data_IF_610499080194
#
_entry.id   IF_610499080194
#
_cell.length_a   1.000
_cell.length_b   1.000
_cell.length_c   1.000
_cell.angle_alpha   90.00
_cell.angle_beta   90.00
_cell.angle_gamma   90.00
#
_symmetry.space_group_name_H-M   'P 1'
#
loop_
_entity.id
_entity.type
_entity.pdbx_description
1 polymer ?
#
# COMPACT_ATOMS: atom_id res chain seq x y z
N UNK A 1 20.06 8.37 -4.04
CA UNK A 1 21.52 8.29 -3.83
C UNK A 1 22.03 6.85 -4.61
N UNK A 2 23.05 6.85 -5.08
CA UNK A 2 23.54 6.35 -5.89
C UNK A 2 23.50 4.73 -5.56
N UNK A 3 23.68 4.50 -4.60
CA UNK A 3 23.07 2.89 -4.05
C UNK A 3 22.01 2.34 -4.35
N UNK A 4 20.78 3.73 -4.11
CA UNK A 4 19.57 3.03 -4.60
C UNK A 4 19.40 2.79 -6.21
N UNK A 5 19.98 3.35 -7.08
CA UNK A 5 20.13 3.25 -8.32
C UNK A 5 20.89 2.10 -8.76
N UNK A 6 22.30 1.85 -8.19
CA UNK A 6 22.78 0.64 -8.40
C UNK A 6 22.09 -0.59 -7.77
N UNK A 7 20.98 -0.68 -6.78
CA UNK A 7 19.99 -1.55 -6.12
C UNK A 7 18.93 -1.57 -7.57
N UNK A 8 18.98 -1.03 -8.31
CA UNK A 8 17.49 -1.03 -9.24
C UNK A 8 16.16 0.08 -8.44
N UNK A 9 16.28 0.77 -7.49
CA UNK A 9 15.63 1.45 -6.61
C UNK A 9 15.40 2.47 -7.19
N UNK A 10 14.64 2.89 -8.86
CA UNK A 10 14.67 4.50 -9.08
C UNK A 10 13.09 4.82 -9.13
N UNK A 11 11.87 4.19 -8.22
CA UNK A 11 10.85 4.76 -7.57
C UNK A 11 10.45 3.92 -6.59
N UNK A 12 10.26 4.55 -5.64
CA UNK A 12 9.66 4.34 -3.64
C UNK A 12 8.27 4.93 -4.07
N UNK A 13 7.50 3.86 -3.37
CA UNK A 13 6.51 4.09 -2.71
C UNK A 13 6.85 5.10 -1.60
N UNK A 14 5.75 6.13 -0.99
CA UNK A 14 6.12 6.78 0.56
C UNK A 14 4.56 7.58 1.24
N UNK A 15 4.26 7.66 2.28
CA UNK A 15 3.23 8.32 2.87
C UNK A 15 4.18 9.99 3.76
N UNK A 16 3.53 11.12 3.48
CA UNK A 16 4.23 11.85 3.94
C UNK A 16 3.08 12.55 5.07
N UNK A 17 4.16 12.53 6.12
CA UNK A 17 3.52 13.13 7.27
C UNK A 17 3.86 14.76 7.36
N UNK A 18 2.56 15.41 7.80
CA UNK A 18 2.45 16.70 7.86
C UNK A 18 1.37 17.21 8.94
N UNK A 19 1.99 18.17 9.83
CA UNK A 19 1.47 18.52 11.38
C UNK A 19 0.55 19.77 10.50
N UNK A 20 -1.18 19.31 10.97
CA UNK A 20 -2.25 20.20 10.72
C UNK A 20 -2.32 21.88 10.89
N UNK A 21 -1.49 21.62 12.11
CA UNK A 21 -1.48 23.34 12.87
C UNK A 21 -0.73 23.93 12.58
N UNK A 22 0.91 23.33 12.45
CA UNK A 22 1.68 24.63 11.60
C UNK A 22 1.60 24.19 9.83
N UNK A 23 0.81 23.28 9.16
CA UNK A 23 0.73 23.23 7.79
C UNK A 23 2.78 23.17 7.77
N UNK A 24 3.02 22.07 8.20
CA UNK A 24 4.40 21.84 7.70
C UNK A 24 4.78 20.53 7.75
N UNK A 25 5.79 20.12 6.29
CA UNK A 25 6.27 18.63 6.22
C UNK A 25 7.26 18.46 7.55
N UNK A 26 6.82 17.21 7.89
CA UNK A 26 7.92 16.56 9.10
C UNK A 26 8.42 15.26 8.91
N UNK A 27 7.76 14.56 7.54
CA UNK A 27 8.62 13.61 7.18
C UNK A 27 7.75 12.86 5.91
N UNK A 28 8.53 11.59 5.34
CA UNK A 28 8.16 10.73 4.60
C UNK A 28 8.70 9.89 5.25
N UNK A 29 8.03 8.55 4.90
CA UNK A 29 7.83 7.08 5.17
C UNK A 29 8.18 5.81 4.29
N UNK A 30 9.09 5.45 3.74
CA UNK A 30 8.75 4.61 2.85
C UNK A 30 8.13 3.36 3.44
N UNK A 31 7.01 2.44 1.75
CA UNK A 31 6.04 1.83 1.99
C UNK A 31 6.52 0.24 1.20
N UNK A 32 8.02 0.76 0.80
CA UNK A 32 8.41 -0.45 -0.15
C UNK A 32 9.45 -1.26 1.40
N UNK A 33 9.87 -2.19 0.66
CA UNK A 33 10.32 -3.23 2.00
C UNK A 33 11.65 -3.44 0.90
N UNK A 34 13.07 -3.83 1.93
CA UNK A 34 14.09 -4.09 0.61
C UNK A 34 14.01 -5.35 -0.31
N UNK A 35 13.18 -6.38 -0.11
CA UNK A 35 12.93 -7.42 -0.96
C UNK A 35 11.50 -7.28 -1.87
N UNK A 36 10.71 -6.50 -1.45
CA UNK A 36 9.37 -5.83 -2.22
C UNK A 36 9.15 -5.03 -1.90
N UNK A 37 8.32 -4.26 -3.41
CA UNK A 37 7.97 -2.59 -3.35
C UNK A 37 6.44 -3.18 -3.52
N UNK A 38 5.58 -1.74 -2.64
CA UNK A 38 4.60 -1.34 -2.29
C UNK A 38 4.24 -0.12 -3.66
N UNK A 39 4.46 -0.77 -4.88
CA UNK A 39 3.63 -0.03 -5.88
C UNK A 39 2.37 0.03 -6.27
N UNK A 40 2.26 1.19 -6.85
CA UNK A 40 0.59 2.00 -7.11
C UNK A 40 -0.13 2.08 -5.91
N UNK A 41 0.23 2.93 -4.91
CA UNK A 41 -0.61 3.61 -3.91
C UNK A 41 -1.60 4.11 -4.59
N UNK A 42 -2.74 4.02 -3.71
CA UNK A 42 -3.94 4.66 -4.71
C UNK A 42 -4.84 5.16 -3.34
N UNK A 43 -4.75 4.74 -2.09
CA UNK A 43 -5.93 5.19 -0.62
C UNK A 43 -5.04 5.25 0.46
N UNK A 44 -5.53 6.15 1.22
CA UNK A 44 -5.42 5.87 2.71
C UNK A 44 -6.32 6.35 3.60
N UNK A 45 -6.70 5.67 4.67
CA UNK A 45 -7.92 5.62 5.79
C UNK A 45 -6.79 5.37 6.97
N UNK A 46 -6.83 6.05 7.82
CA UNK A 46 -7.03 6.11 9.64
C UNK A 46 -8.17 5.94 10.36
N UNK A 47 -8.35 4.66 10.62
CA UNK A 47 -9.15 4.49 12.23
C UNK A 47 -9.12 3.43 13.37
N UNK A 48 -9.53 2.96 14.18
CA UNK A 48 -9.18 2.32 15.15
C UNK A 48 -7.92 1.83 15.37
N UNK A 49 -7.21 3.01 15.64
CA UNK A 49 -5.72 2.81 15.51
C UNK A 49 -4.84 2.26 14.80
N UNK A 50 -5.17 2.19 13.16
CA UNK A 50 -5.04 1.32 12.10
C UNK A 50 -4.49 2.59 11.12
N UNK A 51 -3.68 2.70 10.22
CA UNK A 51 -3.50 3.31 9.08
C UNK A 51 -3.12 2.39 8.25
N UNK A 52 -4.62 2.45 6.99
CA UNK A 52 -4.76 1.26 6.04
C UNK A 52 -4.60 1.76 4.55
N UNK A 53 -3.52 1.47 4.11
CA UNK A 53 -2.99 1.99 2.51
C UNK A 53 -3.14 0.53 1.36
N UNK A 54 -3.72 1.07 0.54
CA UNK A 54 -4.17 0.07 -1.22
C UNK A 54 -2.56 0.30 -1.91
N UNK A 55 -2.23 -0.65 -2.47
CA UNK A 55 -1.38 -0.80 -3.47
C UNK A 55 -2.24 -1.43 -4.61
N UNK A 56 -2.86 -0.87 -5.69
CA UNK A 56 -3.15 -1.24 -6.35
C UNK A 56 -2.19 -2.02 -7.50
N UNK A 57 -1.10 -1.78 -7.37
CA UNK A 57 0.58 -2.59 -8.40
C UNK A 57 0.61 -4.02 -7.89
N UNK A 58 0.66 -4.00 -6.21
CA UNK A 58 1.08 -5.00 -6.06
C UNK A 58 -0.31 -5.67 -5.42
N UNK A 59 -1.20 -5.41 -5.33
CA UNK A 59 -2.74 -6.61 -5.25
C UNK A 59 -3.03 -6.65 -3.70
N UNK A 60 -2.30 -5.17 -2.82
CA UNK A 60 -2.43 -5.89 -1.41
C UNK A 60 -2.59 -4.74 -0.69
N UNK A 61 -3.12 -4.76 0.70
CA UNK A 61 -3.04 -3.78 1.39
C UNK A 61 -2.25 -3.72 2.64
N UNK A 62 -1.13 -2.60 3.04
CA UNK A 62 -0.72 -2.18 4.00
C UNK A 62 -1.34 -1.86 5.35
N UNK A 63 -1.53 -2.79 6.31
CA UNK A 63 -2.07 -2.33 7.63
C UNK A 63 -1.28 -1.75 8.83
N UNK A 64 -1.04 -0.72 9.17
CA UNK A 64 -0.19 -0.46 10.12
C UNK A 64 -0.44 0.08 11.67
N UNK A 65 -0.15 -0.45 12.67
CA UNK A 65 -0.22 -0.17 14.06
C UNK A 65 -0.43 2.04 13.91
N UNK A 66 -1.23 2.29 14.38
CA UNK A 66 -0.89 3.76 14.55
C UNK A 66 -0.35 4.69 15.43
N UNK A 67 -0.33 3.94 16.84
CA UNK A 67 0.35 4.82 17.62
C UNK A 67 2.02 3.87 17.71
N UNK A 68 2.17 2.70 17.19
CA UNK A 68 3.40 2.83 17.01
C UNK A 68 4.16 3.20 16.29
N UNK A 69 3.72 3.58 15.10
CA UNK A 69 3.72 4.04 14.00
C UNK A 69 4.53 5.67 14.58
N UNK A 70 3.28 6.25 15.00
CA UNK A 70 3.64 8.01 15.82
C UNK A 70 4.83 7.65 16.66
N UNK A 71 4.80 6.75 17.50
CA UNK A 71 5.89 6.67 18.48
C UNK A 71 7.48 6.70 17.87
N UNK A 72 7.40 5.93 16.97
CA UNK A 72 8.86 5.33 16.14
C UNK A 72 9.15 6.70 15.68
N UNK A 73 7.78 7.14 14.63
CA UNK A 73 8.39 8.48 14.02
C UNK A 73 9.06 9.79 14.46
N UNK A 74 8.33 9.73 15.38
CA UNK A 74 8.54 10.72 16.71
C UNK A 74 9.86 10.29 17.73
N UNK A 75 10.36 9.78 17.66
CA UNK A 75 11.51 8.93 18.33
C UNK A 75 12.74 9.14 17.16
N UNK A 76 12.36 8.81 15.71
CA UNK A 76 13.48 9.16 15.05
C UNK A 76 14.31 9.86 15.08
N UNK A 77 15.68 9.49 14.69
CA UNK A 77 16.94 11.14 15.37
C UNK A 77 16.96 11.81 14.43
N UNK A 78 17.00 11.19 12.99
CA UNK A 78 17.09 12.02 11.62
C UNK A 78 15.46 11.82 10.62
N UNK A 79 15.04 13.06 10.92
CA UNK A 79 13.90 12.50 10.40
C UNK A 79 14.14 12.67 8.72
N UNK A 80 14.77 13.40 8.00
CA UNK A 80 15.49 13.82 6.32
C UNK A 80 15.93 11.63 6.03
N UNK A 81 16.55 10.86 7.09
CA UNK A 81 16.46 10.06 6.68
C UNK A 81 16.03 9.04 6.64
N UNK A 82 14.76 8.95 7.11
CA UNK A 82 13.91 8.34 6.77
C UNK A 82 12.86 7.98 5.14
N UNK A 83 13.59 8.73 4.22
CA UNK A 83 13.33 8.92 3.13
C UNK A 83 14.24 7.49 2.58
N UNK A 84 14.90 7.00 3.41
CA UNK A 84 16.02 5.99 2.81
C UNK A 84 16.00 4.57 3.82
N UNK A 85 15.03 4.53 4.94
CA UNK A 85 14.84 3.49 5.70
C UNK A 85 13.42 2.73 5.16
N UNK A 86 14.03 1.80 4.43
CA UNK A 86 12.92 0.80 3.98
C UNK A 86 12.97 -0.51 4.98
N UNK A 87 13.14 -0.45 5.98
CA UNK A 87 13.23 -0.62 7.59
C UNK A 87 12.30 -0.70 8.42
N UNK A 88 11.69 0.61 8.47
CA UNK A 88 11.20 1.64 9.41
C UNK A 88 9.01 1.15 10.01
N UNK A 89 8.76 0.17 8.83
CA UNK A 89 7.63 -0.29 9.12
C UNK A 89 7.87 -1.97 9.63
N UNK A 90 9.01 -2.07 9.80
CA UNK A 90 9.24 -3.89 10.33
C UNK A 90 8.80 -3.43 11.56
N UNK A 91 7.38 -4.88 12.19
CA UNK A 91 7.37 -4.95 13.33
C UNK A 91 6.28 -3.87 13.71
N UNK A 92 5.75 -3.20 12.96
CA UNK A 92 4.75 -2.38 13.01
C UNK A 92 3.28 -2.67 11.60
N UNK A 93 4.07 -2.90 10.54
CA UNK A 93 3.01 -2.99 9.26
C UNK A 93 2.73 -4.53 9.47
N UNK A 94 1.53 -5.19 8.49
CA UNK A 94 1.32 -6.15 7.97
C UNK A 94 0.89 -5.78 6.72
N UNK A 95 1.49 -7.14 5.62
CA UNK A 95 0.38 -6.61 4.45
C UNK A 95 -0.14 -8.06 3.78
N UNK A 96 -1.32 -7.33 3.46
CA UNK A 96 -2.75 -8.65 3.09
C UNK A 96 -3.07 -8.74 1.61
N UNK A 97 -2.45 -9.99 0.86
CA UNK A 97 -2.92 -10.09 -0.22
C UNK A 97 -3.92 -10.15 -0.50
N UNK A 98 -4.68 -9.20 -1.54
CA UNK A 98 -6.67 -9.25 -1.32
C UNK A 98 -6.95 -10.50 -2.83
N UNK A 99 -8.05 -10.89 -2.56
CA UNK A 99 -8.67 -11.64 -3.60
C UNK A 99 -9.41 -10.58 -5.21
N UNK A 100 -7.83 -10.62 -5.70
CA UNK A 100 -7.94 -9.98 -7.04
C UNK A 100 -7.15 -8.65 -7.34
N UNK A 101 -7.14 -8.01 -8.26
CA UNK A 101 -6.38 -7.25 -8.64
C UNK A 101 -6.88 -5.96 -9.14
N UNK A 102 -5.53 -4.84 -8.40
CA UNK A 102 -5.73 -3.46 -8.51
C UNK A 102 -6.61 -2.54 -7.42
N UNK A 103 -6.31 -3.22 -6.01
CA UNK A 103 -7.13 -2.03 -5.39
C UNK A 103 -6.93 -0.85 -5.57
N UNK A 104 -8.17 -0.14 -5.24
CA UNK A 104 -7.90 1.59 -5.22
C UNK A 104 -8.77 1.75 -4.30
N UNK A 105 -10.03 2.73 -3.99
CA UNK A 105 -10.11 3.21 -2.81
C UNK A 105 -10.57 2.08 -1.87
N UNK A 106 -10.59 2.96 -0.26
CA UNK A 106 -10.71 1.22 0.44
C UNK A 106 -11.55 2.24 1.72
N UNK A 107 -12.51 1.97 2.12
CA UNK A 107 -13.32 2.10 3.56
C UNK A 107 -13.08 1.39 4.73
N UNK A 108 -12.74 1.66 6.21
CA UNK A 108 -12.77 0.97 7.29
C UNK A 108 -13.88 1.59 8.02
N UNK A 109 -14.43 0.44 8.77
CA UNK A 109 -15.55 0.28 9.06
C UNK A 109 -15.91 -0.51 10.23
N UNK A 110 -16.34 -0.95 11.22
CA UNK A 110 -16.31 -1.97 12.03
C UNK A 110 -15.18 -3.07 12.47
N UNK A 111 -13.65 -1.92 12.49
CA UNK A 111 -12.51 -3.18 12.60
C UNK A 111 -12.28 -3.80 11.03
N UNK A 112 -13.00 -3.45 10.08
CA UNK A 112 -12.83 -4.35 8.74
C UNK A 112 -12.62 -3.32 7.86
N UNK A 113 -11.71 -3.40 6.69
CA UNK A 113 -11.72 -2.55 5.48
C UNK A 113 -12.20 -3.38 4.22
N UNK A 114 -13.12 -2.74 4.04
CA UNK A 114 -13.57 -2.65 2.86
C UNK A 114 -13.25 -2.78 1.18
N UNK A 115 -12.73 -3.06 0.72
CA UNK A 115 -11.46 -2.33 -0.63
C UNK A 115 -12.33 -3.34 -2.22
N UNK A 116 -12.72 -2.93 -2.79
CA UNK A 116 -13.04 -3.12 -3.93
C UNK A 116 -11.46 -3.16 -4.75
N UNK A 117 -11.37 -3.73 -5.87
CA UNK A 117 -10.24 -4.57 -6.80
C UNK A 117 -11.34 -4.51 -8.25
N UNK A 118 -10.39 -2.98 -8.66
CA UNK A 118 -10.70 -2.91 -9.94
C UNK A 118 -10.42 -3.48 -11.43
N UNK A 119 -9.88 -4.52 -11.33
CA UNK A 119 -9.64 -4.99 -12.61
C UNK A 119 -9.79 -6.43 -12.59
N UNK A 120 -10.71 -6.88 -11.06
CA UNK A 120 -11.30 -8.08 -10.79
C UNK A 120 -12.49 -8.29 -10.64
N UNK A 121 -13.19 -6.58 -10.34
CA UNK A 121 -14.87 -6.46 -9.85
C UNK A 121 -15.03 -7.66 -8.93
N UNK A 122 -13.97 -7.56 -7.94
CA UNK A 122 -14.57 -8.47 -6.96
C UNK A 122 -14.16 -7.32 -5.14
N UNK A 123 -15.21 -7.41 -4.55
CA UNK A 123 -15.33 -6.62 -3.02
C UNK A 123 -14.51 -7.20 -2.07
N UNK A 124 -13.45 -6.85 -1.45
CA UNK A 124 -13.09 -7.92 -0.26
C UNK A 124 -13.23 -7.30 0.95
N UNK A 125 -13.69 -7.73 1.72
CA UNK A 125 -13.99 -7.60 3.31
C UNK A 125 -13.23 -7.96 3.76
N UNK A 126 -12.13 -7.19 4.57
CA UNK A 126 -11.04 -7.70 5.08
C UNK A 126 -10.68 -7.38 6.74
N UNK A 127 -11.06 -8.48 7.52
CA UNK A 127 -10.86 -8.30 9.62
C UNK A 127 -9.60 -7.81 9.07
N UNK A 128 -9.35 -6.46 10.41
CA UNK A 128 -8.24 -6.20 10.19
C UNK A 128 -7.38 -6.51 11.81
N UNK A 129 -7.76 -7.82 12.37
CA UNK A 129 -7.12 -8.04 13.47
C UNK A 129 -6.94 -9.52 13.39
N UNK A 130 -7.47 -9.89 12.54
CA UNK A 130 -7.21 -11.67 11.92
C UNK A 130 -6.84 -12.21 10.43
N UNK A 131 -6.94 -11.05 9.95
CA UNK A 131 -6.44 -10.86 8.40
C UNK A 131 -7.60 -11.84 7.39
N UNK A 132 -8.49 -12.27 8.15
CA UNK A 132 -9.58 -12.96 7.04
C UNK A 132 -9.98 -12.06 6.56
N UNK A 133 -10.67 -12.83 5.14
CA UNK A 133 -10.79 -12.03 3.60
C UNK A 133 -12.04 -12.78 3.17
N UNK A 134 -13.16 -12.15 3.20
CA UNK A 134 -14.83 -12.37 2.52
C UNK A 134 -14.84 -11.56 1.30
N UNK A 135 -14.33 -12.66 -0.02
CA UNK A 135 -14.63 -12.18 -1.34
C UNK A 135 -15.78 -12.18 -2.38
N UNK A 136 -16.26 -11.08 -2.48
CA UNK A 136 -17.59 -11.16 -2.82
C UNK A 136 -17.17 -10.11 -4.24
N UNK A 137 -17.30 -11.79 -5.27
CA UNK A 137 -17.93 -10.74 -6.73
C UNK A 137 -18.58 -10.33 -7.07
N UNK A 138 -18.36 -9.05 -7.96
CA UNK A 138 -19.20 -7.76 -8.01
C UNK A 138 -19.92 -7.97 -9.38
N UNK A 139 -19.29 -9.37 -10.43
CA UNK A 139 -19.99 -9.72 -11.81
C UNK A 139 -19.72 -10.73 -12.20
N UNK A 140 -21.07 -11.55 -12.19
CA UNK A 140 -20.78 -13.19 -12.79
C UNK A 140 -20.48 -13.24 -13.87
N UNK A 141 -19.38 -14.20 -14.36
CA UNK A 141 -19.40 -14.97 -15.85
C UNK A 141 -18.46 -13.74 -16.64
N UNK A 142 -17.38 -12.87 -15.57
CA UNK A 142 -16.74 -11.85 -16.14
C UNK A 142 -15.75 -12.02 -17.17
N UNK A 143 -16.34 -11.59 -18.99
CA UNK A 143 -15.30 -11.60 -19.94
C UNK A 143 -14.58 -10.34 -20.21
N UNK A 144 -13.14 -10.66 -19.93
CA UNK A 144 -12.56 -9.21 -19.78
C UNK A 144 -12.09 -9.08 -21.41
N UNK A 145 -11.99 -7.98 -21.69
CA UNK A 145 -12.21 -7.57 -22.96
C UNK A 145 -10.12 -7.40 -23.20
N UNK A 146 -9.72 -7.40 -24.49
CA UNK A 146 -8.20 -6.87 -24.99
C UNK A 146 -7.56 -5.78 -24.21
N UNK A 147 -8.82 -4.77 -23.95
CA UNK A 147 -8.60 -3.65 -23.76
C UNK A 147 -8.20 -3.40 -22.29
N UNK A 148 -9.00 -3.95 -21.47
CA UNK A 148 -9.11 -4.22 -19.73
C UNK A 148 -7.90 -5.37 -19.52
N UNK A 149 -7.17 -5.97 -20.09
CA UNK A 149 -6.00 -6.89 -19.89
C UNK A 149 -4.85 -5.91 -20.11
N UNK A 150 -4.98 -5.38 -21.63
CA UNK A 150 -3.49 -4.04 -21.63
C UNK A 150 -3.67 -3.07 -20.78
N UNK A 151 -4.60 -2.56 -19.53
CA UNK A 151 -4.63 -2.06 -18.90
C UNK A 151 -4.33 -2.66 -17.12
N UNK A 152 -4.86 -3.52 -17.39
CA UNK A 152 -4.40 -4.25 -16.02
C UNK A 152 -2.85 -4.54 -16.17
N UNK A 153 -2.10 -5.24 -17.23
CA UNK A 153 -0.59 -5.28 -17.24
C UNK A 153 0.48 -4.25 -17.13
N UNK A 154 -0.19 -3.05 -17.67
CA UNK A 154 0.45 -1.40 -17.41
C UNK A 154 0.06 -1.21 -15.96
N UNK A 155 -0.79 -1.47 -15.44
CA UNK A 155 -0.95 -1.02 -13.42
C UNK A 155 -0.33 -2.08 -12.80
N UNK A 156 0.00 -3.22 -13.60
CA UNK A 156 0.34 -4.46 -12.49
C UNK A 156 2.28 -4.55 -12.34
N UNK A 157 2.77 -4.56 -11.14
CA UNK A 157 4.15 -4.41 -10.98
C UNK A 157 4.56 -6.01 -10.24
N UNK A 158 3.92 -6.95 -10.28
CA UNK A 158 4.11 -8.22 -10.66
C UNK A 158 4.63 -9.17 -12.05
N UNK A 159 4.90 -8.03 -12.83
CA UNK A 159 5.83 -8.24 -13.81
C UNK A 159 7.66 -7.46 -13.70
N UNK A 160 7.51 -6.53 -12.86
CA UNK A 160 8.38 -5.77 -12.57
C UNK A 160 9.12 -6.65 -11.34
N UNK A 161 10.64 -6.37 -11.60
CA UNK A 161 11.67 -7.27 -10.36
C UNK A 161 11.39 -6.80 -8.92
N UNK A 162 11.01 -8.07 -7.93
CA UNK A 162 10.54 -7.50 -6.83
C UNK A 162 9.19 -6.66 -6.40
N UNK A 163 8.52 -6.06 -7.51
CA UNK A 163 7.38 -5.07 -7.77
C UNK A 163 7.39 -4.07 -6.89
N UNK A 164 8.36 -3.89 -7.43
CA UNK A 164 8.78 -2.14 -7.17
C UNK A 164 8.19 -1.14 -7.65
N UNK A 165 6.98 -1.25 -9.40
CA UNK A 165 7.06 -0.48 -10.05
C UNK A 165 5.93 -1.26 -11.06
N UNK A 166 4.93 -0.61 -11.56
CA UNK A 166 4.64 -0.91 -12.88
C UNK A 166 4.99 -0.08 -13.65
N UNK A 167 4.06 -0.37 -15.08
CA UNK A 167 4.91 0.44 -16.25
C UNK A 167 4.14 1.77 -16.20
N UNK A 168 2.97 1.80 -15.13
CA UNK A 168 2.20 2.99 -15.25
C UNK A 168 3.21 4.42 -14.29
#
# INVERSE_FOLDING_TARGET
>A
PTSQLQQGWMNTSAISIVNLESLRFEGAVLLDEPERGAAGIWDVKCADNKIVISHSGTHDISVIDYTGFIQKFNAYPQKDALTYDLRFLYGLRDRIALAGNGPRSLILKDGKAIVPTYFSDTLNIVDLNTHQIDAVPLVQNRVESRIQRGEKYFNDAEHCFQNWQSCN
#
